data_IF_843495975249
#
_entry.id   IF_843495975249
#
_cell.length_a   1.000
_cell.length_b   1.000
_cell.length_c   1.000
_cell.angle_alpha   90.00
_cell.angle_beta   90.00
_cell.angle_gamma   90.00
#
_symmetry.space_group_name_H-M   'P 1'
#
loop_
_entity.id
_entity.type
_entity.pdbx_description
1 polymer ?
#
# COMPACT_ATOMS: atom_id res chain seq x y z
N UNK A 1 -5.49 20.49 -25.73
CA UNK A 1 -4.63 19.94 -25.89
C UNK A 1 -3.97 18.54 -24.68
N UNK A 2 -4.32 19.68 -23.37
CA UNK A 2 -4.31 18.61 -22.04
C UNK A 2 -5.49 17.91 -21.95
N UNK A 3 -6.42 18.19 -22.97
CA UNK A 3 -8.00 16.94 -22.57
C UNK A 3 -7.69 15.65 -23.72
N UNK A 4 -6.91 15.70 -24.91
CA UNK A 4 -6.88 14.68 -25.49
C UNK A 4 -5.72 13.99 -25.31
N UNK A 5 -5.04 14.00 -24.70
CA UNK A 5 -3.62 13.57 -23.75
C UNK A 5 -4.13 12.50 -22.91
N UNK A 6 -4.94 13.31 -21.79
CA UNK A 6 -5.57 12.75 -20.70
C UNK A 6 -6.51 11.19 -21.16
N UNK A 7 -7.28 11.80 -22.42
CA UNK A 7 -8.26 10.66 -22.74
C UNK A 7 -7.57 9.46 -23.36
N UNK A 8 -6.27 10.08 -24.18
CA UNK A 8 -5.39 8.48 -24.95
C UNK A 8 -5.02 7.49 -23.65
N UNK A 9 -4.16 8.16 -22.58
CA UNK A 9 -4.03 7.77 -21.30
C UNK A 9 -4.96 6.37 -20.32
N UNK A 10 -6.14 7.44 -20.44
CA UNK A 10 -7.35 6.82 -19.62
C UNK A 10 -7.39 5.41 -20.38
N UNK A 11 -7.53 5.39 -22.18
CA UNK A 11 -8.02 3.95 -23.00
C UNK A 11 -6.71 3.43 -23.03
N UNK A 12 -5.08 3.89 -22.88
CA UNK A 12 -4.41 2.56 -22.45
C UNK A 12 -4.56 1.92 -21.43
N UNK A 13 -4.44 2.87 -20.47
CA UNK A 13 -5.05 1.74 -18.75
C UNK A 13 -5.82 0.97 -19.21
N UNK A 14 -7.13 1.22 -19.69
CA UNK A 14 -8.42 0.20 -19.44
C UNK A 14 -7.78 -0.92 -20.21
N UNK A 15 -7.12 -0.76 -21.77
CA UNK A 15 -6.79 -2.77 -22.56
C UNK A 15 -5.53 -3.09 -21.47
N UNK A 16 -4.75 -2.69 -20.79
CA UNK A 16 -3.63 -2.80 -19.92
C UNK A 16 -4.61 -3.69 -18.74
N UNK A 17 -5.54 -3.39 -18.27
CA UNK A 17 -6.43 -3.62 -17.40
C UNK A 17 -6.86 -4.80 -17.30
N UNK A 18 -7.69 -4.98 -18.64
CA UNK A 18 -8.49 -6.06 -19.30
C UNK A 18 -7.52 -7.10 -19.33
N UNK A 19 -6.20 -6.63 -20.02
CA UNK A 19 -5.29 -8.12 -20.45
C UNK A 19 -4.96 -8.52 -19.01
N UNK A 20 -4.63 -7.87 -18.08
CA UNK A 20 -3.55 -8.41 -16.41
C UNK A 20 -4.74 -8.79 -15.73
N UNK A 21 -6.00 -8.22 -15.56
CA UNK A 21 -7.30 -9.15 -14.85
C UNK A 21 -7.29 -10.77 -15.32
N UNK A 22 -7.20 -10.97 -16.33
CA UNK A 22 -7.24 -12.56 -16.62
C UNK A 22 -6.36 -13.23 -15.86
N UNK A 23 -4.93 -13.06 -15.84
CA UNK A 23 -3.71 -13.63 -15.34
C UNK A 23 -3.52 -13.34 -13.78
N UNK A 24 -3.60 -11.70 -13.18
CA UNK A 24 -3.27 -11.55 -12.57
C UNK A 24 -4.07 -10.25 -12.05
N UNK A 25 -5.51 -10.56 -11.19
CA UNK A 25 -6.53 -9.84 -10.77
C UNK A 25 -5.95 -9.18 -9.80
N UNK A 26 -5.33 -9.20 -9.15
CA UNK A 26 -4.78 -8.39 -8.12
C UNK A 26 -3.91 -7.37 -8.05
N UNK A 27 -3.17 -7.73 -9.57
CA UNK A 27 -2.28 -6.57 -9.70
C UNK A 27 -2.98 -5.46 -10.67
N UNK A 28 -4.15 -5.82 -11.40
CA UNK A 28 -5.11 -5.23 -12.33
C UNK A 28 -5.73 -4.68 -10.94
N UNK A 29 -6.60 -4.92 -9.74
CA UNK A 29 -6.91 -3.90 -9.00
C UNK A 29 -6.06 -2.89 -8.76
N UNK A 30 -5.07 -3.03 -8.27
CA UNK A 30 -3.83 -2.12 -7.98
C UNK A 30 -3.11 -1.17 -9.77
N UNK A 31 -3.07 -1.54 -10.52
CA UNK A 31 -3.21 -0.95 -12.09
C UNK A 31 -4.04 0.41 -11.95
N UNK A 32 -5.32 0.83 -10.98
CA UNK A 32 -5.83 2.04 -11.18
C UNK A 32 -5.78 2.82 -9.59
N UNK A 33 -4.46 2.13 -8.82
CA UNK A 33 -4.97 2.48 -7.50
C UNK A 33 -3.22 3.14 -7.23
N UNK A 34 -2.86 3.60 -6.26
CA UNK A 34 -2.05 4.48 -5.52
C UNK A 34 -0.23 4.00 -5.74
N UNK A 35 -0.73 2.08 -6.36
CA UNK A 35 0.24 1.53 -6.68
C UNK A 35 0.47 1.06 -7.75
N UNK A 36 -0.13 1.44 -8.81
CA UNK A 36 -0.23 1.30 -10.10
C UNK A 36 1.30 1.34 -11.10
N UNK A 37 1.83 2.36 -10.78
CA UNK A 37 3.45 2.54 -10.96
C UNK A 37 4.01 1.39 -10.85
N UNK A 38 4.00 1.23 -9.00
CA UNK A 38 4.54 0.10 -8.93
C UNK A 38 4.33 -1.46 -9.65
N UNK A 39 3.09 -1.34 -9.48
CA UNK A 39 2.72 -2.70 -10.15
C UNK A 39 3.15 -3.08 -11.80
N UNK A 40 3.00 -1.52 -12.40
CA UNK A 40 3.61 -1.64 -13.88
C UNK A 40 4.77 -2.15 -14.03
N UNK A 41 5.62 -1.37 -13.02
CA UNK A 41 6.68 -1.23 -13.25
C UNK A 41 7.52 -3.03 -13.11
N UNK A 42 7.23 -3.67 -12.32
CA UNK A 42 6.99 -5.30 -11.74
C UNK A 42 6.70 -5.85 -12.78
N UNK A 43 5.18 -5.41 -13.50
CA UNK A 43 5.30 -6.33 -15.01
C UNK A 43 6.49 -6.24 -16.12
N UNK A 44 6.63 -5.12 -15.88
CA UNK A 44 7.17 -5.00 -17.48
C UNK A 44 9.15 -5.57 -16.74
N UNK A 45 9.73 -5.60 -15.75
CA UNK A 45 10.49 -6.21 -15.14
C UNK A 45 10.84 -7.90 -14.98
N UNK A 46 9.12 -8.44 -15.07
CA UNK A 46 9.13 -9.64 -14.98
C UNK A 46 9.19 -10.13 -16.64
N UNK A 47 8.25 -9.61 -17.39
CA UNK A 47 7.74 -10.32 -18.64
C UNK A 47 8.88 -9.53 -19.58
N UNK A 48 9.45 -8.28 -19.88
CA UNK A 48 10.54 -7.68 -20.82
C UNK A 48 11.57 -7.27 -20.15
N UNK A 49 12.59 -7.84 -18.58
CA UNK A 49 13.51 -7.49 -17.86
C UNK A 49 13.98 -6.01 -18.22
N UNK A 50 13.05 -5.03 -18.52
CA UNK A 50 12.97 -3.70 -18.39
C UNK A 50 12.36 -3.07 -17.35
N UNK A 51 12.82 -1.88 -16.33
CA UNK A 51 12.47 -1.29 -15.61
C UNK A 51 11.11 -0.41 -16.08
N UNK A 52 10.74 0.04 -17.28
CA UNK A 52 9.64 0.58 -17.68
C UNK A 52 9.12 0.55 -18.96
N UNK A 53 7.85 0.59 -18.55
CA UNK A 53 7.66 -0.11 -20.74
C UNK A 53 5.84 0.95 -20.63
N UNK A 54 5.35 1.08 -21.74
CA UNK A 54 4.43 1.59 -22.07
C UNK A 54 3.37 0.58 -21.73
N UNK A 55 2.28 1.42 -21.29
CA UNK A 55 0.90 0.59 -20.75
C UNK A 55 0.15 -0.11 -22.12
N UNK A 56 0.45 0.35 -23.21
CA UNK A 56 -0.35 -0.29 -24.46
C UNK A 56 1.02 -0.91 -24.96
N UNK A 57 2.02 -1.40 -25.05
CA UNK A 57 3.23 -2.49 -25.16
C UNK A 57 3.10 -3.61 -24.49
N UNK A 58 3.02 -2.90 -23.15
CA UNK A 58 2.31 -4.18 -22.00
C UNK A 58 1.22 -4.97 -22.45
N UNK A 59 0.01 -4.30 -22.94
CA UNK A 59 -0.99 -5.26 -23.30
C UNK A 59 -0.94 -5.58 -24.34
N UNK A 60 -0.47 -5.22 -25.45
CA UNK A 60 -0.62 -6.07 -26.99
C UNK A 60 0.30 -7.36 -26.46
N UNK A 61 1.66 -6.91 -25.68
CA UNK A 61 2.04 -8.58 -25.46
C UNK A 61 1.92 -9.55 -24.62
N UNK A 62 0.54 -8.95 -23.73
CA UNK A 62 0.41 -10.09 -22.72
C UNK A 62 -1.14 -10.75 -23.36
N UNK A 63 -1.68 -9.69 -24.41
CA UNK A 63 -2.37 -10.79 -25.43
C UNK A 63 -1.89 -11.78 -26.10
N UNK A 64 -0.34 -11.86 -26.33
CA UNK A 64 0.04 -13.00 -27.29
C UNK A 64 1.24 -13.28 -26.24
N UNK A 65 0.69 -13.26 -25.20
CA UNK A 65 2.32 -13.84 -24.14
C UNK A 65 1.97 -15.02 -24.08
N UNK A 66 2.94 -15.97 -23.66
CA UNK A 66 3.55 -17.31 -24.18
C UNK A 66 2.82 -17.76 -22.75
N UNK A 67 2.55 -19.28 -22.31
CA UNK A 67 2.86 -19.79 -21.27
C UNK A 67 2.89 -19.70 -19.80
N UNK A 68 4.51 -20.13 -19.96
CA UNK A 68 5.58 -19.27 -19.92
C UNK A 68 5.63 -18.12 -19.02
N UNK A 69 5.08 -17.45 -19.83
CA UNK A 69 5.01 -15.47 -19.34
C UNK A 69 3.84 -15.31 -18.43
N UNK A 70 2.72 -16.29 -18.74
CA UNK A 70 2.03 -15.93 -18.36
C UNK A 70 1.91 -16.75 -16.56
N UNK A 71 2.66 -17.74 -16.49
CA UNK A 71 3.23 -18.06 -15.04
C UNK A 71 4.26 -17.58 -14.66
N UNK A 72 5.07 -16.75 -15.26
CA UNK A 72 6.02 -15.85 -14.44
C UNK A 72 5.19 -14.84 -14.14
N UNK A 73 3.84 -14.00 -14.91
CA UNK A 73 2.93 -13.11 -14.29
C UNK A 73 2.55 -13.61 -13.31
N UNK A 74 1.56 -14.10 -13.25
CA UNK A 74 1.45 -15.10 -11.83
C UNK A 74 2.16 -15.61 -10.62
N UNK A 75 3.56 -15.48 -10.75
CA UNK A 75 4.57 -15.84 -9.87
C UNK A 75 4.33 -14.29 -9.05
N UNK A 76 4.94 -13.34 -9.98
CA UNK A 76 4.96 -11.85 -9.84
C UNK A 76 3.86 -11.54 -8.87
N UNK A 77 2.77 -11.97 -8.82
CA UNK A 77 1.13 -11.67 -8.36
C UNK A 77 1.27 -12.32 -7.04
N UNK A 78 2.09 -13.14 -6.67
CA UNK A 78 1.68 -14.26 -5.55
C UNK A 78 3.13 -13.17 -4.54
N UNK A 79 3.87 -12.58 -4.95
CA UNK A 79 5.60 -12.29 -4.78
C UNK A 79 4.23 -10.65 -4.18
N UNK A 80 3.98 -10.00 -4.78
CA UNK A 80 3.55 -8.77 -4.85
C UNK A 80 2.29 -8.84 -3.34
N UNK A 81 1.52 -9.67 -3.44
CA UNK A 81 0.63 -10.02 -2.53
C UNK A 81 1.22 -10.55 -0.91
N UNK A 82 2.74 -11.02 -0.85
CA UNK A 82 3.45 -11.82 0.23
C UNK A 82 3.90 -9.87 0.47
N UNK A 83 4.30 -9.19 -0.23
CA UNK A 83 4.77 -7.85 -0.16
C UNK A 83 4.19 -7.07 0.74
N UNK A 84 2.83 -7.04 0.27
CA UNK A 84 1.30 -6.17 0.77
C UNK A 84 0.80 -6.52 2.21
N UNK A 85 1.14 -7.95 2.17
CA UNK A 85 0.62 -8.51 3.63
C UNK A 85 1.39 -8.44 4.73
N UNK A 86 3.29 -8.57 3.96
CA UNK A 86 4.38 -8.17 5.11
C UNK A 86 4.62 -6.73 5.63
N UNK A 87 4.11 -5.32 4.36
CA UNK A 87 3.91 -4.40 5.07
C UNK A 87 3.10 -3.88 5.75
N UNK A 88 1.53 -4.70 5.78
CA UNK A 88 0.67 -4.37 6.56
C UNK A 88 0.86 -5.09 8.19
N UNK A 89 1.91 -5.93 8.03
CA UNK A 89 1.76 -6.80 9.41
C UNK A 89 2.69 -6.01 10.03
N UNK A 90 3.67 -5.11 9.31
CA UNK A 90 4.89 -4.48 9.82
C UNK A 90 4.12 -3.08 10.25
N UNK A 91 3.13 -2.57 9.75
CA UNK A 91 2.40 -1.64 10.22
C UNK A 91 1.46 -1.94 11.31
N UNK A 92 1.15 -2.98 11.62
CA UNK A 92 0.48 -3.27 12.85
C UNK A 92 1.14 -3.34 13.97
N UNK A 93 2.49 -3.83 13.76
CA UNK A 93 3.91 -3.69 14.49
C UNK A 93 4.08 -2.63 14.60
N UNK A 94 4.30 -1.72 14.18
CA UNK A 94 4.68 -0.39 14.59
C UNK A 94 3.91 0.24 15.86
N UNK A 95 2.39 0.09 14.80
CA UNK A 95 1.52 0.43 15.80
C UNK A 95 1.05 0.34 17.33
N UNK A 96 1.24 -1.17 17.21
CA UNK A 96 1.85 -1.97 18.61
C UNK A 96 2.88 -1.60 19.66
N UNK A 97 3.83 -1.30 18.48
CA UNK A 97 4.86 -0.61 19.75
C UNK A 97 4.84 0.81 20.04
N UNK A 98 4.36 1.42 19.26
CA UNK A 98 4.14 3.03 20.07
C UNK A 98 3.16 2.67 20.77
N UNK A 99 2.15 2.04 21.26
CA UNK A 99 0.93 1.60 21.87
C UNK A 99 1.97 1.23 23.23
N UNK A 100 2.44 0.32 22.81
CA UNK A 100 3.55 0.26 24.46
C UNK A 100 4.84 0.40 24.76
N UNK A 101 5.15 1.32 23.79
CA UNK A 101 6.06 2.42 24.14
C UNK A 101 5.43 3.64 25.37
N UNK A 102 4.29 4.02 24.70
CA UNK A 102 3.41 4.88 25.46
C UNK A 102 3.18 4.37 26.93
N UNK A 103 2.79 3.57 27.21
CA UNK A 103 2.83 2.80 28.52
C UNK A 103 3.91 2.40 29.40
N UNK A 104 4.61 2.25 28.46
CA UNK A 104 6.17 1.87 29.03
C UNK A 104 6.80 3.55 30.23
N UNK A 105 6.88 4.78 28.65
CA UNK A 105 6.66 5.56 28.99
C UNK A 105 6.10 6.10 30.41
N UNK A 106 4.80 6.53 30.25
CA UNK A 106 3.40 6.22 32.06
C UNK A 106 4.63 5.49 33.13
N UNK A 107 4.73 3.94 32.81
CA UNK A 107 5.13 3.42 34.03
C UNK A 107 6.05 3.98 34.32
N UNK A 108 7.83 4.11 33.93
CA UNK A 108 8.66 4.67 33.83
C UNK A 108 9.02 6.42 34.54
N UNK A 109 7.91 7.32 34.51
CA UNK A 109 7.81 8.66 34.43
C UNK A 109 7.68 8.44 36.05
N UNK A 110 6.88 7.58 36.66
CA UNK A 110 6.26 7.81 38.04
C UNK A 110 5.74 8.95 38.37
N UNK A 111 5.24 9.30 37.50
CA UNK A 111 5.00 11.30 37.98
C UNK A 111 3.66 11.16 38.59
N UNK A 112 3.99 11.74 40.11
CA UNK A 112 2.94 12.08 41.16
C UNK A 112 2.25 13.44 40.73
N UNK A 113 2.91 14.07 39.78
CA UNK A 113 2.47 15.58 39.37
C UNK A 113 0.95 15.53 39.02
N UNK A 114 0.19 15.07 38.26
CA UNK A 114 -1.21 14.77 37.62
C UNK A 114 -1.42 14.20 38.77
N UNK A 115 -1.51 13.67 39.39
CA UNK A 115 -2.15 13.05 40.60
C UNK A 115 -2.48 14.18 42.28
N UNK A 116 -1.41 14.65 42.41
CA UNK A 116 -1.29 15.99 43.07
C UNK A 116 -1.94 17.10 42.62
N UNK A 117 -2.11 17.15 41.03
CA UNK A 117 -2.46 18.79 40.58
C UNK A 117 -4.12 18.26 40.76
N UNK A 118 -4.94 17.08 40.74
CA UNK A 118 -5.77 16.33 40.34
C UNK A 118 -6.48 16.51 42.34
N UNK A 119 -5.39 16.04 42.95
CA UNK A 119 -6.24 15.94 44.42
C UNK A 119 -6.09 17.59 45.11
N UNK A 120 -5.31 18.54 44.47
CA UNK A 120 -5.75 19.87 44.42
C UNK A 120 -6.99 20.58 44.20
N UNK A 121 -6.89 19.94 43.11
CA UNK A 121 -8.23 21.07 42.32
C UNK A 121 -9.22 20.15 42.67
N UNK A 122 -9.20 19.24 43.73
CA UNK A 122 -10.64 18.10 44.04
C UNK A 122 -10.65 18.86 45.46
N UNK A 123 -9.73 18.93 46.05
CA UNK A 123 -9.51 19.94 47.27
C UNK A 123 -10.31 21.36 47.29
N UNK A 124 -9.83 21.70 46.19
CA UNK A 124 -10.02 23.74 46.15
C UNK A 124 -11.32 23.25 45.50
N UNK A 125 -12.05 22.87 45.05
CA UNK A 125 -13.71 23.00 44.85
C UNK A 125 -14.83 22.27 45.91
N UNK A 126 -14.03 21.91 46.69
CA UNK A 126 -14.66 21.57 48.53
C UNK A 126 -14.77 22.66 49.04
N UNK A 127 -13.70 22.90 49.01
CA UNK A 127 -13.34 24.63 50.07
C UNK A 127 -13.85 25.44 49.82
N UNK A 128 -14.28 25.86 48.53
CA UNK A 128 -15.01 27.17 47.85
C UNK A 128 -16.42 26.72 47.84
N UNK A 129 -16.95 25.67 47.44
CA UNK A 129 -18.11 25.32 48.11
C UNK A 129 -18.97 25.28 49.51
#
# INVERSE_FOLDING_TARGET
MADEKDAEITRKRGRLKKAVARTAPKIAEQLGGPLAGAAASTIARVIFGKDAMDEDEIAEVLEKATPEQLLALKRAENEFLIAVREAAVEEARIDAGDRASARERQARLKDWTPSLLGALIIAGFFVTL
#
